data_IF_087571189283
#
_entry.id   IF_087571189283
#
_cell.length_a   1.000
_cell.length_b   1.000
_cell.length_c   1.000
_cell.angle_alpha   90.00
_cell.angle_beta   90.00
_cell.angle_gamma   90.00
#
_symmetry.space_group_name_H-M   'P 1'
#
loop_
_entity.id
_entity.type
_entity.pdbx_description
1 polymer ?
#
# COMPACT_ATOMS: atom_id res chain seq x y z
N UNK A 1 -52.12 47.56 3.86
CA UNK A 1 -51.00 48.41 3.75
C UNK A 1 -50.38 47.19 4.33
N UNK A 2 -49.57 46.09 3.78
CA UNK A 2 -47.85 46.07 3.18
C UNK A 2 -47.35 45.89 4.38
N UNK A 3 -46.61 45.00 4.39
CA UNK A 3 -45.10 44.01 4.27
C UNK A 3 -44.86 43.17 5.18
N UNK A 4 -44.11 41.90 5.05
CA UNK A 4 -43.26 41.07 5.07
C UNK A 4 -41.94 41.35 6.08
N UNK A 5 -41.28 40.60 7.16
CA UNK A 5 -40.33 40.12 6.83
C UNK A 5 -39.54 39.94 8.53
N UNK A 6 -39.25 38.46 8.27
CA UNK A 6 -38.57 37.87 9.18
C UNK A 6 -37.52 36.85 9.14
N UNK A 7 -36.36 36.86 9.39
CA UNK A 7 -35.60 36.50 9.74
C UNK A 7 -34.29 37.33 10.65
N UNK A 8 -33.38 36.33 11.10
CA UNK A 8 -32.31 36.84 11.93
C UNK A 8 -32.34 37.22 13.52
N UNK A 9 -31.62 36.41 14.29
CA UNK A 9 -30.17 35.89 14.15
C UNK A 9 -30.52 34.62 15.40
N UNK A 10 -30.36 33.36 14.88
CA UNK A 10 -29.96 32.37 15.79
C UNK A 10 -28.57 32.06 14.97
N UNK A 11 -27.39 33.20 15.19
CA UNK A 11 -25.97 32.56 15.27
C UNK A 11 -25.52 31.88 16.02
N UNK A 12 -24.26 31.25 15.58
CA UNK A 12 -23.07 30.74 16.18
C UNK A 12 -23.05 29.40 17.74
N UNK A 13 -23.79 28.24 17.04
CA UNK A 13 -22.85 27.23 17.26
C UNK A 13 -22.41 26.29 16.49
N UNK A 14 -21.81 26.45 15.98
CA UNK A 14 -20.66 25.74 14.85
C UNK A 14 -20.51 24.54 16.04
N UNK A 15 -20.58 23.36 15.92
CA UNK A 15 -20.52 22.17 16.70
C UNK A 15 -19.49 21.66 15.37
N UNK A 16 -18.15 21.98 15.85
CA UNK A 16 -16.90 21.22 15.14
C UNK A 16 -16.40 20.18 16.09
N UNK A 17 -17.19 19.17 15.16
CA UNK A 17 -16.99 17.10 15.65
C UNK A 17 -16.22 17.15 14.31
N UNK A 18 -15.21 16.52 15.38
CA UNK A 18 -14.04 15.24 13.93
C UNK A 18 -14.62 13.95 14.38
N UNK A 19 -14.68 13.56 12.78
CA UNK A 19 -15.60 11.92 13.29
C UNK A 19 -14.36 11.55 13.79
N UNK A 20 -14.41 11.41 15.04
CA UNK A 20 -13.65 9.75 15.61
C UNK A 20 -14.20 8.69 15.06
N UNK A 21 -13.80 7.86 13.54
CA UNK A 21 -14.18 6.43 13.41
C UNK A 21 -13.32 5.82 14.03
N UNK A 22 -13.29 4.93 14.75
CA UNK A 22 -12.87 3.62 15.34
C UNK A 22 -13.55 2.24 13.89
N UNK A 23 -12.49 2.83 13.14
CA UNK A 23 -12.39 1.76 12.07
C UNK A 23 -12.55 0.05 13.08
N UNK A 24 -13.50 -0.52 13.39
CA UNK A 24 -13.14 -1.79 13.78
C UNK A 24 -12.10 -2.88 12.63
N UNK A 25 -11.31 -3.00 13.04
CA UNK A 25 -10.48 -4.08 12.01
C UNK A 25 -11.19 -5.32 12.55
N UNK A 26 -12.31 -5.86 11.12
CA UNK A 26 -12.15 -7.21 10.88
C UNK A 26 -10.60 -7.84 10.39
N UNK A 27 -9.99 -8.22 11.48
CA UNK A 27 -9.12 -9.28 11.29
C UNK A 27 -9.86 -10.28 10.45
N UNK A 28 -9.71 -10.64 9.30
CA UNK A 28 -9.90 -11.81 8.67
C UNK A 28 -8.18 -12.28 8.42
N UNK A 29 -7.46 -12.13 9.24
CA UNK A 29 -6.22 -13.32 8.82
C UNK A 29 -5.71 -13.97 9.84
N UNK A 30 -5.47 -14.64 9.46
CA UNK A 30 -5.15 -16.25 10.41
C UNK A 30 -4.16 -15.97 11.37
N UNK A 31 -4.29 -15.79 12.98
CA UNK A 31 -3.55 -15.75 13.57
C UNK A 31 -2.76 -17.07 13.64
N UNK A 32 -1.62 -17.16 12.71
CA UNK A 32 -0.60 -17.98 12.62
C UNK A 32 0.53 -17.50 12.04
N UNK A 33 1.76 -17.35 13.09
CA UNK A 33 3.12 -17.41 12.92
C UNK A 33 3.92 -16.38 13.11
N UNK A 34 4.88 -16.27 14.12
CA UNK A 34 5.72 -15.22 14.46
C UNK A 34 6.54 -14.67 13.57
N UNK A 35 6.04 -14.42 12.04
CA UNK A 35 6.95 -13.31 10.92
C UNK A 35 5.91 -12.30 10.30
N UNK A 36 6.95 -11.11 10.36
CA UNK A 36 5.94 -9.67 10.13
C UNK A 36 4.91 -10.11 9.77
N UNK A 37 3.14 -9.51 9.62
CA UNK A 37 2.44 -9.53 9.44
C UNK A 37 1.72 -8.14 8.76
N UNK A 38 1.62 -8.08 7.52
CA UNK A 38 0.77 -6.88 7.05
C UNK A 38 -0.83 -6.80 7.44
N UNK A 39 -1.06 -5.95 8.32
CA UNK A 39 -2.39 -6.08 8.66
C UNK A 39 -3.25 -4.96 7.81
N UNK A 40 -4.39 -5.42 7.32
CA UNK A 40 -5.18 -4.68 6.31
C UNK A 40 -5.81 -4.17 6.72
N UNK A 41 -6.81 -2.93 6.54
CA UNK A 41 -7.80 -2.24 6.92
C UNK A 41 -9.01 -2.46 6.28
N UNK A 42 -9.31 -3.20 5.10
CA UNK A 42 -9.91 -3.81 4.37
C UNK A 42 -10.52 -2.02 3.44
N UNK A 43 -11.28 -2.26 2.31
CA UNK A 43 -11.59 -0.68 1.85
C UNK A 43 -12.52 -0.12 2.90
N UNK A 44 -12.15 1.51 2.97
CA UNK A 44 -12.82 2.27 3.71
C UNK A 44 -13.86 3.42 3.11
N UNK A 45 -12.96 3.74 1.95
CA UNK A 45 -13.71 5.20 1.09
C UNK A 45 -14.82 6.29 2.21
N UNK A 46 -13.30 6.35 3.10
CA UNK A 46 -13.47 7.88 4.01
C UNK A 46 -13.48 9.13 3.46
N UNK A 47 -14.70 9.79 2.79
CA UNK A 47 -14.84 11.00 2.66
C UNK A 47 -14.38 12.39 3.59
N UNK A 48 -13.52 13.16 3.92
CA UNK A 48 -13.07 13.91 4.70
C UNK A 48 -13.35 15.35 3.84
N UNK A 49 -14.75 16.15 4.46
CA UNK A 49 -15.50 16.92 3.93
C UNK A 49 -14.40 18.32 3.75
N UNK A 50 -15.03 19.38 3.55
CA UNK A 50 -14.12 20.59 3.63
C UNK A 50 -14.28 21.37 4.66
N UNK A 51 -13.03 21.82 5.15
CA UNK A 51 -13.07 22.64 6.51
C UNK A 51 -13.35 21.42 7.90
N UNK A 52 -12.53 20.64 7.07
CA UNK A 52 -12.46 19.19 8.57
C UNK A 52 -11.28 18.46 8.75
N UNK A 53 -11.10 17.67 9.48
CA UNK A 53 -9.79 16.65 9.25
C UNK A 53 -10.56 14.89 9.43
N UNK A 54 -9.93 13.98 9.57
CA UNK A 54 -9.48 12.71 9.83
C UNK A 54 -8.93 12.25 10.64
N UNK A 55 -9.30 11.51 11.75
CA UNK A 55 -8.20 10.86 12.77
C UNK A 55 -7.68 9.49 12.62
N UNK A 56 -7.05 9.01 12.02
CA UNK A 56 -6.57 7.16 11.92
C UNK A 56 -6.00 7.09 13.24
N UNK A 57 -6.61 5.63 13.39
CA UNK A 57 -5.35 5.01 14.50
C UNK A 57 -5.59 3.68 13.78
N UNK A 58 -4.14 3.29 13.42
CA UNK A 58 -3.41 2.30 12.47
C UNK A 58 -3.72 1.21 13.06
N UNK A 59 -2.79 0.86 13.99
CA UNK A 59 -3.02 -0.13 15.40
C UNK A 59 -4.25 -0.88 15.85
N UNK A 60 -5.38 0.52 15.54
CA UNK A 60 -6.42 0.12 16.17
C UNK A 60 -7.00 0.53 17.95
N UNK A 61 -5.95 1.10 18.48
CA UNK A 61 -5.37 1.65 19.88
C UNK A 61 -6.76 2.49 20.23
N UNK A 62 -6.04 3.49 21.58
CA UNK A 62 -6.64 4.39 21.27
C UNK A 62 -6.04 5.70 21.06
N UNK A 63 -4.75 5.97 20.92
CA UNK A 63 -3.87 6.89 20.42
C UNK A 63 -4.02 6.96 19.29
N UNK A 64 -4.58 8.80 18.43
CA UNK A 64 -4.39 8.59 17.26
C UNK A 64 -2.79 9.05 16.33
N UNK A 65 -2.42 7.92 15.67
CA UNK A 65 -0.90 7.67 14.96
C UNK A 65 -1.09 9.39 13.45
N UNK A 66 -2.12 9.33 13.13
CA UNK A 66 -2.19 10.47 12.01
C UNK A 66 -3.42 11.23 11.79
N UNK A 67 -3.25 12.49 11.37
CA UNK A 67 -4.60 13.29 11.07
C UNK A 67 -4.32 13.83 9.92
N UNK A 68 -4.94 13.89 9.11
CA UNK A 68 -5.54 14.05 7.49
C UNK A 68 -5.93 15.39 7.45
N UNK A 69 -6.01 16.13 6.97
CA UNK A 69 -6.64 18.00 6.57
C UNK A 69 -7.15 17.95 5.74
N UNK A 70 -8.38 18.54 5.56
CA UNK A 70 -9.31 18.75 4.26
C UNK A 70 -9.63 20.14 4.53
N UNK A 71 -8.66 21.41 4.55
CA UNK A 71 -9.10 22.87 4.74
C UNK A 71 -9.18 23.69 3.76
N UNK A 72 -9.80 24.51 3.92
CA UNK A 72 -10.04 25.90 2.99
C UNK A 72 -9.07 27.25 3.63
N UNK A 73 -7.82 27.31 3.14
CA UNK A 73 -7.70 28.76 3.95
C UNK A 73 -7.91 30.01 2.54
N UNK A 74 -7.36 30.83 2.86
CA UNK A 74 -7.85 32.23 2.30
C UNK A 74 -7.40 32.14 0.69
N UNK A 75 -6.77 31.59 0.16
CA UNK A 75 -5.58 31.25 -0.99
C UNK A 75 -6.13 30.18 -1.33
N UNK A 76 -7.17 29.19 -0.87
CA UNK A 76 -7.28 28.02 -1.75
C UNK A 76 -7.77 26.50 -0.77
N UNK A 77 -7.84 25.44 -1.39
CA UNK A 77 -7.88 24.28 -0.43
C UNK A 77 -6.77 23.62 -0.36
N UNK A 78 -6.76 23.43 0.43
CA UNK A 78 -5.06 22.51 1.09
C UNK A 78 -5.45 21.40 1.92
N UNK A 79 -4.84 20.44 1.26
CA UNK A 79 -4.29 18.99 2.18
C UNK A 79 -3.10 18.77 2.76
N UNK A 80 -3.28 18.30 3.45
CA UNK A 80 -2.14 18.28 4.13
C UNK A 80 -2.59 17.67 5.50
N UNK A 81 -1.60 16.55 6.41
CA UNK A 81 -1.62 16.47 7.99
C UNK A 81 -0.75 16.16 8.66
N UNK A 82 -0.36 15.52 9.95
CA UNK A 82 0.75 15.69 10.90
C UNK A 82 0.55 13.58 11.33
N UNK A 83 1.58 13.40 11.12
CA UNK A 83 1.62 12.29 12.08
C UNK A 83 2.04 12.97 13.76
N UNK A 84 1.56 11.86 14.94
CA UNK A 84 1.18 12.78 15.98
C UNK A 84 1.86 12.19 16.96
N UNK A 85 2.88 11.49 17.39
CA UNK A 85 3.41 11.18 18.14
C UNK A 85 4.98 10.65 17.17
N UNK A 86 6.08 11.21 18.37
CA UNK A 86 7.22 11.15 18.21
C UNK A 86 8.13 9.63 17.86
N UNK A 87 8.91 8.93 17.29
CA UNK A 87 9.64 9.59 16.46
C UNK A 87 9.06 9.58 14.69
N UNK A 88 7.37 9.19 14.89
CA UNK A 88 6.92 9.12 13.36
C UNK A 88 6.76 9.99 12.62
N UNK A 89 6.87 9.98 11.47
CA UNK A 89 7.03 10.73 10.05
C UNK A 89 6.79 10.00 9.17
N UNK A 90 5.98 11.32 8.19
CA UNK A 90 5.36 11.29 6.77
C UNK A 90 7.04 10.36 5.80
N UNK A 91 6.39 9.57 4.97
CA UNK A 91 7.60 9.17 3.58
C UNK A 91 7.24 10.72 3.15
N UNK A 92 8.73 11.58 2.63
CA UNK A 92 8.36 12.45 2.20
C UNK A 92 9.21 13.18 1.78
N UNK A 93 9.49 14.61 1.59
CA UNK A 93 10.98 15.23 1.08
C UNK A 93 10.78 16.98 1.32
N UNK A 94 11.78 17.63 1.57
CA UNK A 94 11.88 18.75 2.01
C UNK A 94 11.81 19.78 1.14
N UNK A 95 11.23 20.34 0.98
CA UNK A 95 11.62 21.61 -0.99
C UNK A 95 10.78 23.30 0.39
N UNK A 96 11.90 24.55 -0.10
CA UNK A 96 11.23 25.53 0.28
C UNK A 96 11.07 25.68 1.40
N UNK A 97 11.44 25.46 2.20
CA UNK A 97 11.40 25.48 3.74
C UNK A 97 9.53 24.56 4.51
N UNK A 98 9.25 23.93 3.67
CA UNK A 98 8.18 23.02 4.17
C UNK A 98 8.09 21.92 3.88
N UNK A 99 7.69 20.84 4.57
CA UNK A 99 7.91 19.36 4.46
C UNK A 99 6.75 18.98 3.53
N UNK A 100 6.87 17.73 2.51
CA UNK A 100 5.69 17.31 1.63
C UNK A 100 5.89 15.73 1.78
N UNK A 101 4.31 14.90 1.86
CA UNK A 101 4.33 14.06 1.71
C UNK A 101 4.50 13.69 -0.40
N UNK A 102 5.32 12.84 0.01
CA UNK A 102 5.79 11.87 -1.38
C UNK A 102 4.31 11.41 -2.19
N UNK A 103 3.84 11.04 -3.27
CA UNK A 103 2.64 10.85 -3.48
C UNK A 103 2.82 9.15 -4.20
N UNK A 104 3.18 8.23 -3.88
CA UNK A 104 3.89 7.08 -3.90
C UNK A 104 2.73 6.34 -5.16
N UNK A 105 3.44 5.53 -6.40
CA UNK A 105 2.47 4.02 -6.19
C UNK A 105 2.86 2.98 -5.68
N UNK A 106 2.16 2.42 -5.95
CA UNK A 106 2.15 0.79 -5.50
C UNK A 106 3.36 0.48 -5.26
N UNK A 107 4.18 -0.80 -4.91
CA UNK A 107 5.42 -1.42 -4.52
C UNK A 107 6.49 -0.64 -4.32
N UNK A 108 6.50 0.38 -3.63
CA UNK A 108 7.51 1.57 -3.07
C UNK A 108 7.52 1.08 -1.79
N UNK A 109 9.21 1.00 -1.41
CA UNK A 109 9.12 0.33 -0.08
C UNK A 109 9.11 1.77 1.07
N UNK A 110 8.67 1.43 1.90
CA UNK A 110 8.38 2.38 3.26
C UNK A 110 9.28 1.91 4.59
N UNK A 111 10.75 2.61 4.53
CA UNK A 111 11.63 2.81 5.70
C UNK A 111 11.99 3.81 6.73
N UNK A 112 12.76 4.10 7.55
CA UNK A 112 13.54 4.68 7.89
C UNK A 112 14.02 5.65 6.81
N UNK A 113 14.67 5.12 6.50
CA UNK A 113 15.47 6.38 4.71
C UNK A 113 14.60 6.80 3.95
N UNK A 114 13.45 6.84 4.22
CA UNK A 114 12.35 7.69 3.07
C UNK A 114 11.61 8.64 3.83
N UNK A 115 11.53 8.53 5.47
CA UNK A 115 10.81 9.82 6.26
C UNK A 115 11.41 10.66 6.42
N UNK A 116 10.48 11.89 6.25
CA UNK A 116 10.97 13.39 5.95
C UNK A 116 10.35 13.65 7.18
N UNK A 117 9.67 14.64 7.61
CA UNK A 117 8.67 15.42 8.84
C UNK A 117 7.67 14.81 9.22
N UNK A 118 7.17 14.86 10.60
CA UNK A 118 5.87 14.39 11.41
C UNK A 118 4.73 15.51 10.63
N UNK A 119 5.01 17.10 10.70
CA UNK A 119 3.92 17.69 9.69
C UNK A 119 4.26 17.73 8.01
N UNK A 120 3.09 17.61 7.19
CA UNK A 120 3.65 17.45 5.92
C UNK A 120 1.89 18.20 5.65
N UNK A 121 2.72 19.25 4.04
CA UNK A 121 2.12 19.12 3.13
C UNK A 121 1.52 18.14 2.14
N UNK A 122 0.15 17.93 1.21
CA UNK A 122 0.24 17.19 0.62
C UNK A 122 -0.38 17.82 -0.70
N UNK A 123 -1.17 19.20 -0.92
CA UNK A 123 -2.03 20.05 -2.08
C UNK A 123 -1.77 21.16 -1.14
N UNK A 124 -1.87 22.56 -2.11
CA UNK A 124 -1.93 23.42 -2.19
C UNK A 124 -2.17 24.51 -3.74
N UNK A 125 -2.03 23.96 -4.67
CA UNK A 125 -1.53 24.53 -5.83
C UNK A 125 -0.87 25.00 -6.04
N UNK A 126 -0.77 26.12 -6.74
CA UNK A 126 0.60 27.11 -6.95
C UNK A 126 1.09 27.84 -5.71
N UNK A 127 0.18 27.80 -4.33
CA UNK A 127 1.14 28.21 -3.24
C UNK A 127 2.01 27.31 -3.06
N UNK A 128 2.03 25.82 -3.17
CA UNK A 128 3.20 25.13 -2.51
C UNK A 128 3.02 24.01 -3.72
N UNK A 129 3.88 24.77 -4.55
CA UNK A 129 4.66 23.85 -5.88
C UNK A 129 4.85 22.69 -6.13
N UNK A 130 6.04 22.62 -5.00
CA UNK A 130 6.25 21.02 -4.52
C UNK A 130 5.43 20.28 -4.51
N UNK A 131 3.90 20.38 -4.14
CA UNK A 131 2.94 19.15 -3.64
C UNK A 131 2.84 18.68 -4.61
N UNK A 132 2.56 17.44 -4.46
CA UNK A 132 2.68 15.93 -5.35
C UNK A 132 1.24 15.51 -5.33
N UNK A 133 0.51 15.85 -4.19
CA UNK A 133 -1.20 15.23 -4.19
C UNK A 133 -1.94 16.57 -4.88
N UNK A 134 -1.60 17.37 -6.03
CA UNK A 134 -2.65 18.56 -6.29
C UNK A 134 -4.18 17.92 -6.85
N UNK A 135 -3.29 16.51 -7.97
CA UNK A 135 -4.51 16.10 -8.52
C UNK A 135 -3.61 14.66 -8.64
N UNK A 136 -4.33 13.71 -7.55
CA UNK A 136 -3.71 12.18 -7.10
C UNK A 136 -5.39 11.47 -7.15
N UNK A 137 -5.26 10.22 -7.96
CA UNK A 137 -5.94 9.19 -7.50
C UNK A 137 -5.14 8.18 -7.46
N UNK A 138 -5.44 7.10 -6.32
CA UNK A 138 -5.40 5.67 -5.75
C UNK A 138 -3.79 6.11 -5.55
N UNK A 139 -3.46 7.13 -4.90
CA UNK A 139 -2.13 7.39 -4.68
C UNK A 139 -1.58 6.82 -3.25
N UNK A 140 -0.30 6.49 -2.69
CA UNK A 140 -0.17 5.63 -1.66
C UNK A 140 0.83 6.78 -0.57
N UNK A 141 0.01 7.40 0.28
CA UNK A 141 0.90 7.85 1.76
C UNK A 141 1.46 7.02 2.33
N UNK A 142 3.06 7.41 2.48
CA UNK A 142 3.55 6.14 3.46
C UNK A 142 3.84 7.43 4.59
N UNK A 143 3.85 6.89 5.64
CA UNK A 143 4.87 6.88 7.19
C UNK A 143 5.09 5.84 8.16
N UNK A 144 5.27 6.78 9.00
CA UNK A 144 5.91 5.70 10.18
C UNK A 144 5.25 6.22 11.50
N UNK A 145 4.43 5.43 12.56
CA UNK A 145 4.35 5.67 13.63
C UNK A 145 4.65 4.83 15.04
N UNK A 146 5.04 5.48 15.89
CA UNK A 146 5.09 4.63 16.66
C UNK A 146 4.02 3.98 17.94
N UNK A 147 4.59 2.47 18.13
CA UNK A 147 3.83 1.60 19.26
C UNK A 147 4.41 1.68 20.44
N UNK A 148 4.75 2.55 21.86
CA UNK A 148 5.29 2.79 22.49
C UNK A 148 6.70 3.05 22.37
N UNK A 149 7.97 2.63 22.35
CA UNK A 149 9.00 2.61 22.02
C UNK A 149 9.40 2.45 20.18
N UNK A 150 8.48 1.27 19.87
CA UNK A 150 8.56 0.87 18.41
C UNK A 150 8.14 1.68 17.17
N UNK A 151 8.64 1.35 16.41
CA UNK A 151 8.48 2.38 15.39
C UNK A 151 7.90 1.40 14.51
N UNK A 152 6.56 1.35 13.70
CA UNK A 152 6.42 0.95 12.73
C UNK A 152 5.83 1.86 11.63
N UNK A 153 5.73 0.97 9.88
CA UNK A 153 5.67 1.70 9.04
C UNK A 153 4.10 0.97 8.21
N UNK A 154 3.42 2.37 7.57
CA UNK A 154 2.10 1.82 6.90
C UNK A 154 2.53 2.55 5.68
N UNK A 155 1.10 2.67 4.94
CA UNK A 155 0.89 3.19 3.93
C UNK A 155 -0.83 3.54 4.23
N UNK A 156 -1.36 4.74 3.53
CA UNK A 156 -2.35 4.69 3.37
C UNK A 156 -3.05 5.36 2.25
N UNK A 157 -3.83 4.69 1.33
CA UNK A 157 -4.10 5.02 0.25
C UNK A 157 -5.32 6.24 -0.32
N UNK A 158 -4.98 6.95 -0.70
CA UNK A 158 -5.71 8.24 -1.03
C UNK A 158 -6.00 9.11 -2.85
N UNK A 159 -7.34 9.05 -2.95
CA UNK A 159 -7.53 10.37 -3.46
C UNK A 159 -7.24 12.06 -3.38
N UNK A 160 -7.02 12.55 -3.50
CA UNK A 160 -7.28 13.97 -4.04
C UNK A 160 -7.14 14.94 -5.46
N UNK A 161 -8.18 15.90 -5.20
CA UNK A 161 -8.48 16.67 -6.02
C UNK A 161 -8.35 18.18 -5.04
N UNK A 162 -7.20 18.58 -5.26
CA UNK A 162 -6.98 19.84 -4.47
C UNK A 162 -8.19 21.07 -5.37
N UNK A 163 -7.87 21.16 -6.92
CA UNK A 163 -8.81 22.41 -7.49
C UNK A 163 -10.19 22.03 -6.99
N UNK A 164 -10.96 20.90 -6.92
CA UNK A 164 -12.58 20.19 -6.53
C UNK A 164 -12.59 20.34 -4.55
N UNK A 165 -11.22 20.66 -4.17
CA UNK A 165 -11.55 20.18 -2.70
C UNK A 165 -11.30 19.46 -2.05
N UNK A 166 -11.55 17.80 -2.67
CA UNK A 166 -11.98 16.12 -2.44
C UNK A 166 -10.79 15.83 -1.73
N UNK A 167 -10.96 14.87 -0.74
CA UNK A 167 -9.54 14.66 -0.27
C UNK A 167 -10.55 13.03 0.31
N UNK A 168 -10.04 11.18 -0.33
CA UNK A 168 -10.78 10.53 0.36
C UNK A 168 -9.39 9.68 0.92
N UNK A 169 -9.64 8.79 1.54
CA UNK A 169 -9.09 7.79 1.94
C UNK A 169 -9.76 6.88 1.72
N UNK A 170 -9.50 5.57 1.03
CA UNK A 170 -10.10 4.17 -0.14
C UNK A 170 -9.68 3.38 1.24
N UNK A 171 -8.44 3.00 1.82
CA UNK A 171 -8.13 2.16 2.55
C UNK A 171 -6.04 2.06 2.92
N UNK A 172 -6.13 1.44 4.19
CA UNK A 172 -4.28 1.27 4.46
C UNK A 172 -4.37 0.15 5.28
N UNK A 173 -3.13 -0.17 5.39
CA UNK A 173 -2.62 -1.41 5.66
C UNK A 173 -0.91 -0.65 7.09
N UNK A 174 -0.74 -1.54 7.75
CA UNK A 174 0.36 -1.04 8.14
C UNK A 174 1.52 -3.02 8.50
N UNK A 175 2.48 -2.65 9.27
CA UNK A 175 3.19 -3.64 9.48
C UNK A 175 3.41 -3.80 10.95
N UNK A 176 2.82 -5.17 11.43
CA UNK A 176 2.58 -5.38 12.97
C UNK A 176 3.96 -5.38 13.72
N UNK A 177 5.19 -6.23 12.69
CA UNK A 177 6.66 -5.78 13.58
C UNK A 177 7.40 -4.80 13.03
N UNK A 178 7.86 -4.41 14.61
CA UNK A 178 8.56 -3.49 14.83
C UNK A 178 9.67 -3.08 13.81
N UNK A 179 9.86 -1.93 13.37
CA UNK A 179 11.28 -1.39 12.16
C UNK A 179 11.23 -2.46 11.14
N UNK A 180 10.14 -3.46 10.42
CA UNK A 180 10.22 -3.91 9.56
C UNK A 180 9.69 -2.90 8.31
N UNK A 181 10.20 -3.07 7.38
CA UNK A 181 9.69 -1.76 5.94
C UNK A 181 8.30 -2.28 5.80
N UNK A 182 7.78 -1.84 4.79
CA UNK A 182 6.32 -2.27 4.30
C UNK A 182 6.19 -1.86 2.73
N UNK A 183 5.98 -2.52 1.73
CA UNK A 183 5.73 -1.53 0.40
C UNK A 183 4.24 -1.46 0.21
N UNK A 184 4.25 -0.30 -0.26
CA UNK A 184 2.84 0.83 -0.52
C UNK A 184 2.10 -0.65 -1.29
N UNK A 185 0.89 -0.59 -1.14
CA UNK A 185 -0.06 -1.50 -1.44
C UNK A 185 -0.44 -2.94 -1.16
N UNK A 186 1.10 -3.44 -0.61
CA UNK A 186 0.94 -4.77 0.47
C UNK A 186 0.04 -4.93 1.87
N UNK A 187 -0.43 -6.27 1.33
CA UNK A 187 -2.09 -6.54 1.95
C UNK A 187 -3.47 -5.74 1.71
N UNK A 188 -2.78 -4.88 -0.36
CA UNK A 188 -3.95 -4.14 -0.38
C UNK A 188 -4.77 -4.56 -1.90
N UNK A 189 -5.09 -3.72 -2.54
CA UNK A 189 -5.99 -3.85 -3.74
C UNK A 189 -5.54 -5.11 -4.67
N UNK A 190 -5.79 -6.32 -4.73
CA UNK A 190 -5.17 -7.43 -5.96
C UNK A 190 -4.00 -8.33 -5.08
N UNK A 191 -3.41 -7.85 -4.00
CA UNK A 191 -2.63 -8.68 -3.39
C UNK A 191 -3.21 -9.41 -2.71
N UNK A 192 -4.61 -10.33 -3.23
CA UNK A 192 -4.87 -11.44 -2.23
C UNK A 192 -4.70 -12.47 -1.46
N UNK A 193 -3.05 -12.99 -2.27
CA UNK A 193 -2.35 -13.71 -1.21
C UNK A 193 -1.35 -13.26 -0.38
N UNK A 194 -1.33 -11.51 -0.50
CA UNK A 194 -0.26 -11.01 0.63
C UNK A 194 1.32 -11.39 0.50
N UNK A 195 1.39 -11.38 -0.95
CA UNK A 195 3.19 -12.04 -1.16
C UNK A 195 4.16 -10.72 -1.43
N UNK A 196 2.29 -9.36 -1.52
CA UNK A 196 3.47 -8.14 -1.89
C UNK A 196 3.56 -7.58 -3.45
N UNK A 197 3.17 -8.71 -4.41
CA UNK A 197 3.30 -9.05 -5.67
C UNK A 197 1.94 -9.60 -6.61
N UNK A 198 1.05 -8.08 -6.82
CA UNK A 198 -0.34 -8.95 -7.46
C UNK A 198 -0.26 -9.65 -9.12
N UNK A 199 -0.53 -10.89 -8.62
CA UNK A 199 -0.18 -11.75 -10.02
C UNK A 199 -1.10 -12.72 -10.20
N UNK A 200 -0.79 -13.85 -10.68
CA UNK A 200 -2.02 -14.87 -11.09
C UNK A 200 -2.20 -15.73 -10.06
N UNK A 201 -1.08 -15.37 -9.43
CA UNK A 201 -1.48 -16.41 -7.77
C UNK A 201 -2.32 -15.74 -7.09
N UNK A 202 -2.90 -14.67 -7.00
CA UNK A 202 -3.56 -13.21 -6.70
C UNK A 202 -5.43 -13.81 -7.16
N UNK A 203 -5.28 -13.99 -8.44
CA UNK A 203 -6.36 -14.11 -9.11
C UNK A 203 -6.68 -15.14 -8.73
N UNK A 204 -6.03 -16.88 -8.86
CA UNK A 204 -6.33 -18.30 -8.67
C UNK A 204 -6.97 -17.70 -6.68
N UNK A 205 -6.30 -17.15 -5.88
CA UNK A 205 -7.30 -16.68 -4.69
C UNK A 205 -8.58 -16.14 -4.86
N UNK A 206 -8.64 -15.04 -5.30
CA UNK A 206 -9.69 -14.42 -5.71
C UNK A 206 -10.63 -15.21 -6.05
N UNK A 207 -10.46 -16.21 -7.20
CA UNK A 207 -11.46 -17.20 -7.93
C UNK A 207 -12.03 -18.29 -7.03
N UNK A 208 -10.97 -18.83 -6.30
CA UNK A 208 -11.54 -19.63 -5.27
C UNK A 208 -12.27 -19.18 -3.53
N UNK A 209 -11.79 -18.13 -3.69
CA UNK A 209 -12.64 -17.11 -2.91
C UNK A 209 -13.71 -16.51 -3.39
N UNK A 210 -14.13 -16.39 -4.59
CA UNK A 210 -15.35 -15.93 -4.91
C UNK A 210 -16.80 -16.14 -4.28
N UNK A 211 -17.50 -14.88 -3.91
CA UNK A 211 -18.98 -15.52 -3.17
C UNK A 211 -18.72 -15.39 -1.58
N UNK A 212 -17.97 -15.88 -1.17
CA UNK A 212 -17.44 -15.80 0.47
C UNK A 212 -16.57 -14.57 0.86
N UNK A 213 -15.50 -14.35 0.64
CA UNK A 213 -14.66 -13.49 0.80
C UNK A 213 -14.41 -12.07 -0.05
N UNK A 214 -14.47 -12.71 -1.44
CA UNK A 214 -13.96 -11.54 -2.60
C UNK A 214 -15.38 -11.61 -3.49
N UNK A 215 -15.45 -10.14 -4.59
CA UNK A 215 -17.23 -10.24 -5.19
C UNK A 215 -16.47 -9.64 -6.28
N UNK A 216 -17.20 -9.31 -7.86
CA UNK A 216 -16.81 -8.92 -8.74
C UNK A 216 -15.91 -7.31 -8.99
N UNK A 217 -16.02 -6.43 -7.61
CA UNK A 217 -15.42 -4.74 -7.33
C UNK A 217 -13.84 -5.53 -7.66
N UNK A 218 -13.33 -6.55 -6.64
CA UNK A 218 -12.09 -7.43 -5.94
C UNK A 218 -11.46 -7.06 -7.33
N UNK A 219 -12.05 -8.15 -8.27
CA UNK A 219 -11.17 -8.12 -9.64
C UNK A 219 -11.24 -6.98 -10.18
N UNK A 220 -11.89 -6.32 -10.41
CA UNK A 220 -11.52 -4.78 -11.03
C UNK A 220 -10.03 -4.46 -10.21
N UNK A 221 -10.21 -4.36 -9.01
CA UNK A 221 -8.94 -3.64 -8.28
C UNK A 221 -7.45 -4.81 -8.28
N UNK A 222 -7.63 -6.07 -8.67
CA UNK A 222 -6.32 -6.77 -8.83
C UNK A 222 -6.48 -6.67 -11.08
N UNK A 223 -7.28 -5.91 -11.45
CA UNK A 223 -6.64 -5.89 -12.94
C UNK A 223 -6.53 -4.52 -12.95
N UNK A 224 -6.33 -3.73 -12.05
CA UNK A 224 -6.06 -2.35 -11.63
C UNK A 224 -4.47 -2.32 -11.34
N UNK A 225 -4.24 -3.79 -10.31
CA UNK A 225 -2.98 -3.68 -9.57
C UNK A 225 -2.39 -4.76 -10.01
N UNK A 226 -2.55 -5.74 -11.08
CA UNK A 226 -1.68 -6.65 -11.90
C UNK A 226 -0.48 -6.06 -12.60
N UNK A 227 0.54 -6.94 -11.61
CA UNK A 227 1.68 -6.36 -12.29
C UNK A 227 2.84 -5.55 -11.22
N UNK A 228 2.01 -4.50 -10.50
CA UNK A 228 2.74 -4.03 -9.02
C UNK A 228 3.43 -4.79 -8.43
N UNK A 229 4.62 -4.86 -8.13
CA UNK A 229 5.05 -5.66 -7.25
C UNK A 229 6.37 -5.78 -7.70
N UNK A 230 7.67 -5.76 -6.61
CA UNK A 230 9.00 -6.57 -7.21
C UNK A 230 8.61 -7.23 -7.02
N UNK A 231 8.91 -7.88 -8.26
CA UNK A 231 9.40 -9.70 -8.54
C UNK A 231 10.04 -9.89 -7.74
N UNK A 232 10.64 -10.38 -6.85
CA UNK A 232 11.54 -10.92 -5.80
C UNK A 232 12.32 -11.80 -6.96
N UNK A 233 13.58 -11.29 -6.85
CA UNK A 233 14.89 -11.60 -7.74
C UNK A 233 14.68 -12.92 -7.59
N UNK A 234 14.19 -14.02 -7.99
CA UNK A 234 14.11 -15.53 -8.24
C UNK A 234 15.67 -15.76 -8.69
N UNK A 235 16.46 -15.83 -8.04
CA UNK A 235 17.81 -16.61 -8.04
C UNK A 235 17.31 -18.40 -8.77
N UNK A 236 16.97 -17.52 -10.36
CA UNK A 236 17.32 -19.56 -11.40
C UNK A 236 18.31 -19.70 -10.61
N UNK A 237 18.31 -20.89 -9.40
CA UNK A 237 19.36 -21.67 -9.10
C UNK A 237 19.27 -22.69 -10.61
N UNK A 238 20.48 -22.83 -10.85
CA UNK A 238 20.85 -23.46 -12.13
C UNK A 238 20.15 -25.03 -12.01
N UNK A 239 19.73 -25.00 -12.93
CA UNK A 239 18.82 -26.39 -13.36
C UNK A 239 19.77 -27.50 -13.59
N UNK A 240 20.20 -28.34 -12.27
CA UNK A 240 21.44 -29.49 -12.48
C UNK A 240 20.78 -30.06 -13.87
N UNK A 241 21.52 -30.08 -14.98
CA UNK A 241 20.89 -30.50 -16.74
C UNK A 241 20.97 -32.40 -15.64
N UNK A 242 19.59 -32.83 -16.38
CA UNK A 242 19.15 -33.86 -16.44
C UNK A 242 20.08 -34.88 -17.39
N UNK A 243 21.01 -35.47 -16.64
CA UNK A 243 21.78 -37.26 -17.01
C UNK A 243 22.04 -36.92 -18.54
N UNK A 244 21.92 -35.80 -19.42
CA UNK A 244 22.24 -35.65 -20.94
C UNK A 244 23.45 -35.82 -21.24
N UNK A 245 24.53 -35.67 -20.34
CA UNK A 245 26.01 -36.18 -20.64
C UNK A 245 26.49 -37.61 -19.78
N UNK A 246 25.64 -38.02 -19.19
CA UNK A 246 25.41 -39.30 -18.63
C UNK A 246 25.05 -40.15 -19.84
N UNK A 247 23.99 -39.95 -20.32
CA UNK A 247 23.15 -40.58 -21.55
C UNK A 247 24.44 -40.96 -22.64
N UNK A 248 24.88 -39.78 -22.98
CA UNK A 248 26.07 -39.90 -24.19
C UNK A 248 27.44 -40.31 -24.27
N UNK A 249 27.88 -40.31 -22.90
CA UNK A 249 28.62 -41.03 -22.29
C UNK A 249 28.72 -43.00 -22.10
N UNK A 250 27.54 -42.99 -21.81
CA UNK A 250 26.52 -44.42 -21.72
C UNK A 250 26.56 -45.15 -23.12
N UNK A 251 26.25 -44.04 -24.40
CA UNK A 251 25.97 -44.67 -25.59
C UNK A 251 27.37 -44.23 -26.13
N UNK A 252 28.69 -43.99 -26.35
CA UNK A 252 29.68 -44.21 -26.34
C UNK A 252 30.73 -45.33 -26.02
N UNK A 253 30.67 -46.07 -25.15
CA UNK A 253 31.03 -47.14 -24.35
C UNK A 253 30.05 -48.81 -24.94
N UNK A 254 28.37 -48.13 -25.02
CA UNK A 254 27.31 -49.68 -25.65
C UNK A 254 28.53 -49.99 -27.61
N UNK A 255 28.78 -48.45 -28.32
CA UNK A 255 29.18 -48.81 -29.51
C UNK A 255 30.09 -49.29 -29.90
N UNK A 256 30.96 -49.12 -28.59
CA UNK A 256 32.38 -50.01 -28.58
C UNK A 256 32.53 -50.85 -28.50
N UNK A 257 31.60 -51.49 -27.70
CA UNK A 257 31.69 -53.18 -27.02
C UNK A 257 31.13 -53.79 -28.07
N UNK A 258 30.39 -53.45 -28.52
CA UNK A 258 29.37 -53.88 -29.95
C UNK A 258 30.39 -54.02 -31.13
N UNK A 259 31.21 -53.39 -31.51
CA UNK A 259 32.42 -52.71 -32.66
C UNK A 259 33.30 -54.48 -32.33
N UNK A 260 33.59 -53.98 -30.89
CA UNK A 260 35.04 -55.52 -30.80
C UNK A 260 34.15 -57.08 -31.33
N UNK A 261 32.73 -57.02 -30.50
CA UNK A 261 32.12 -58.58 -31.03
C UNK A 261 32.19 -58.69 -32.35
N UNK A 262 31.49 -57.78 -33.19
CA UNK A 262 31.82 -58.03 -34.79
C UNK A 262 32.78 -58.34 -35.29
N UNK A 263 34.29 -57.94 -34.75
CA UNK A 263 35.69 -58.35 -35.61
C UNK A 263 36.09 -59.43 -35.46
N UNK A 264 35.42 -60.36 -33.93
CA UNK A 264 36.32 -61.69 -33.78
C UNK A 264 35.45 -62.98 -34.63
N UNK A 265 34.52 -62.34 -35.41
CA UNK A 265 33.86 -63.77 -36.13
C UNK A 265 34.60 -63.90 -37.57
N UNK A 266 35.60 -63.66 -37.97
CA UNK A 266 36.22 -64.02 -39.11
C UNK A 266 37.55 -64.34 -39.03
N UNK A 267 37.84 -65.88 -38.34
CA UNK A 267 39.19 -66.11 -38.66
C UNK A 267 38.73 -68.21 -38.64
N UNK A 268 38.24 -68.43 -40.67
CA UNK A 268 38.52 -69.77 -40.85
C UNK A 268 39.70 -69.84 -41.52
#
# INVERSE_FOLDING_TARGET
>A
MSVEHASSSAAALSRRAGYALAATVAATGSATDADGAVVYSGIQNISISQFNYQTLKIDGDNNVDIVLKNYVFTQGNYQGGTVSFAPGAVAGFAANGLNYASALNAGVTIDQSSLGGFAFSMAYGAKNPSAQFNNAVNKYLGFAFPIGSELHYSWIRVSVNQAAGTFVIHDWAWENQADVPIMTGAGGLGDFNVDGVVNGADFLVWQRSFGDTYDAADLEDWKSAFGNGVAAATTVAAVPEPGALGLLAAGAGGLEILRRRHGRRKSS
#
